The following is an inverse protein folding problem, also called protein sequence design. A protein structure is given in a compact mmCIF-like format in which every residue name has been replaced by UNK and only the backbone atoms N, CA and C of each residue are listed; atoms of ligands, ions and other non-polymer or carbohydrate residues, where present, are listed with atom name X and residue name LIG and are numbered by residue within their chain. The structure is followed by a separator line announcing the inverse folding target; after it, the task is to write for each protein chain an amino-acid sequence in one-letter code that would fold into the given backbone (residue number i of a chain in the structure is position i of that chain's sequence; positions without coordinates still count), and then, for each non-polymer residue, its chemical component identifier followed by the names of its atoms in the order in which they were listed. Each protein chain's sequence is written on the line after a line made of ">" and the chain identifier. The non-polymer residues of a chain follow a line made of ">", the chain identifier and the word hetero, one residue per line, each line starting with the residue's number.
data_IF_140298481432
#
_entry.id   IF_140298481432
#
_cell.length_a   1.000
_cell.length_b   1.000
_cell.length_c   1.000
_cell.angle_alpha   90.00
_cell.angle_beta   90.00
_cell.angle_gamma   90.00
#
_symmetry.space_group_name_H-M   'P 1'
#
loop_
_entity.id
_entity.type
_entity.pdbx_description
1 polymer ?
#
# COMPACT_ATOMS: atom_id res chain seq x y z
N UNK A 1 11.71 -9.62 16.57
CA UNK A 1 11.37 -8.83 15.12
C UNK A 1 11.58 -7.35 15.64
N UNK A 2 12.33 -6.21 15.48
CA UNK A 2 12.47 -4.71 15.98
C UNK A 2 11.79 -4.10 14.77
N UNK A 3 10.51 -4.18 15.05
CA UNK A 3 9.72 -3.38 13.55
C UNK A 3 10.35 -2.30 13.78
N UNK A 4 11.69 -1.65 12.66
CA UNK A 4 11.50 -0.17 12.17
C UNK A 4 10.48 -0.39 11.07
N UNK A 5 9.14 0.33 12.00
CA UNK A 5 8.01 0.78 11.35
C UNK A 5 8.67 2.07 10.31
N UNK A 6 8.88 2.17 9.13
CA UNK A 6 9.56 3.27 8.47
C UNK A 6 7.98 4.50 9.01
N UNK A 7 8.67 4.96 9.61
CA UNK A 7 8.02 6.23 10.26
C UNK A 7 8.13 7.67 9.40
N UNK A 8 7.04 8.10 8.82
CA UNK A 8 6.79 9.30 7.94
C UNK A 8 8.35 10.15 8.43
N UNK A 9 8.66 11.29 7.10
CA UNK A 9 9.14 11.87 7.24
C UNK A 9 9.02 12.71 5.82
N UNK A 10 7.82 13.44 5.69
CA UNK A 10 6.73 13.94 4.88
C UNK A 10 5.53 13.11 3.68
N UNK A 11 4.43 13.23 4.30
CA UNK A 11 3.20 13.36 3.60
C UNK A 11 2.39 13.97 4.59
N UNK A 12 2.30 15.63 4.28
CA UNK A 12 1.21 16.02 5.07
C UNK A 12 -0.04 15.95 3.85
N UNK A 13 -1.26 15.15 4.50
CA UNK A 13 -2.24 15.22 4.11
C UNK A 13 -2.96 15.01 2.75
N UNK A 14 -3.19 13.16 2.84
CA UNK A 14 -3.21 12.10 2.03
C UNK A 14 -4.46 11.46 2.89
N UNK A 15 -5.19 11.62 4.31
CA UNK A 15 -6.22 10.91 4.82
C UNK A 15 -7.59 11.52 3.90
N UNK A 16 -7.63 11.67 2.95
CA UNK A 16 -8.95 12.24 2.08
C UNK A 16 -9.25 11.91 0.61
N UNK A 17 -9.99 11.22 0.26
CA UNK A 17 -10.74 10.72 -0.96
C UNK A 17 -8.92 9.89 -1.70
N UNK A 18 -9.52 8.57 -1.90
CA UNK A 18 -8.97 8.20 -3.03
C UNK A 18 -10.22 8.73 -3.66
N UNK A 19 -9.56 9.78 -4.52
CA UNK A 19 -10.33 10.85 -5.37
C UNK A 19 -11.10 9.76 -6.32
N UNK A 20 -11.84 9.48 -6.50
CA UNK A 20 -12.51 8.45 -7.70
C UNK A 20 -12.93 9.84 -8.53
N UNK A 21 -11.76 10.97 -8.96
CA UNK A 21 -12.30 12.16 -9.27
C UNK A 21 -11.23 12.21 -10.69
N UNK A 22 -11.77 12.76 -11.61
CA UNK A 22 -10.86 13.68 -12.50
C UNK A 22 -9.48 12.54 -13.16
N UNK A 23 -9.16 11.92 -12.52
CA UNK A 23 -8.12 10.81 -13.71
C UNK A 23 -8.38 10.25 -14.76
N UNK A 24 -9.52 10.12 -15.02
CA UNK A 24 -10.16 9.14 -15.96
C UNK A 24 -9.85 9.11 -17.28
N UNK A 25 -9.45 9.86 -17.99
CA UNK A 25 -8.94 9.88 -19.25
C UNK A 25 -7.79 9.33 -19.61
N UNK A 26 -6.67 8.51 -19.06
CA UNK A 26 -5.49 7.74 -19.61
C UNK A 26 -5.17 7.03 -18.74
N UNK A 27 -6.22 6.46 -17.94
CA UNK A 27 -6.24 5.04 -17.45
C UNK A 27 -6.26 3.58 -18.42
N UNK A 28 -5.47 2.83 -18.41
CA UNK A 28 -5.28 1.83 -19.19
C UNK A 28 -6.15 0.55 -19.13
N UNK A 29 -7.54 0.60 -19.94
CA UNK A 29 -8.93 0.26 -19.95
C UNK A 29 -8.37 -1.68 -20.03
N UNK A 30 -7.08 -2.36 -20.67
CA UNK A 30 -7.47 -3.62 -20.48
C UNK A 30 -6.28 -4.19 -19.52
N UNK A 31 -5.36 -3.49 -18.67
CA UNK A 31 -4.60 -3.59 -17.51
C UNK A 31 -4.84 -2.78 -16.31
N UNK A 32 -5.97 -2.24 -16.11
CA UNK A 32 -6.07 -1.34 -15.10
C UNK A 32 -6.98 -1.87 -14.15
N UNK A 33 -6.79 -2.85 -12.58
CA UNK A 33 -7.63 -3.38 -11.76
C UNK A 33 -8.47 -2.25 -10.49
N UNK A 34 -8.41 -0.91 -11.10
CA UNK A 34 -9.06 -0.44 -10.28
C UNK A 34 -10.70 0.13 -10.40
N UNK A 35 -11.47 -0.57 -11.50
CA UNK A 35 -12.78 -1.32 -11.41
C UNK A 35 -13.44 -2.14 -10.77
N UNK A 36 -11.97 -3.26 -10.12
CA UNK A 36 -12.22 -4.14 -9.01
C UNK A 36 -11.75 -3.85 -7.93
N UNK A 37 -11.66 -3.06 -8.01
CA UNK A 37 -11.12 -2.52 -5.88
C UNK A 37 -12.62 -2.11 -5.50
N UNK A 38 -12.84 -2.21 -4.23
CA UNK A 38 -13.63 -1.96 -3.28
C UNK A 38 -13.81 -0.58 -2.96
N UNK A 39 -15.09 0.01 -3.37
CA UNK A 39 -15.33 1.31 -3.25
C UNK A 39 -14.89 2.02 -1.99
N UNK A 40 -15.06 1.14 -0.57
CA UNK A 40 -14.67 1.64 0.20
C UNK A 40 -13.43 0.81 1.39
N UNK A 41 -12.42 0.90 1.64
CA UNK A 41 -11.99 -0.32 2.34
C UNK A 41 -12.47 -0.96 3.48
N UNK A 42 -11.84 -2.01 3.18
CA UNK A 42 -12.24 -3.02 3.97
C UNK A 42 -12.30 -3.38 5.01
N UNK A 43 -13.19 -3.46 6.39
CA UNK A 43 -13.04 -3.15 7.70
C UNK A 43 -12.36 -5.00 8.56
N UNK A 44 -10.79 -4.71 8.67
CA UNK A 44 -10.47 -5.73 9.19
C UNK A 44 -9.83 -5.41 10.99
N UNK A 45 -10.45 -6.59 11.72
CA UNK A 45 -9.79 -6.53 12.71
C UNK A 45 -8.49 -6.41 13.29
N UNK A 46 -7.71 -7.05 12.30
CA UNK A 46 -6.27 -7.58 12.62
C UNK A 46 -5.60 -6.36 11.84
N UNK A 47 -4.48 -5.93 12.22
CA UNK A 47 -3.62 -5.49 11.43
C UNK A 47 -2.11 -6.55 10.86
N UNK A 48 -2.13 -5.81 9.51
CA UNK A 48 -1.50 -6.51 8.10
C UNK A 48 0.17 -6.30 7.99
N UNK A 49 0.94 -7.11 8.08
CA UNK A 49 2.01 -6.69 8.40
C UNK A 49 3.01 -7.18 7.25
N UNK A 50 3.04 -6.27 5.65
CA UNK A 50 3.76 -6.77 4.35
C UNK A 50 5.04 -6.62 5.00
N UNK A 51 6.38 -7.57 4.60
CA UNK A 51 7.71 -7.63 4.59
C UNK A 51 7.80 -7.77 2.98
N UNK A 52 8.58 -6.69 2.48
CA UNK A 52 8.63 -6.26 1.02
C UNK A 52 10.23 -6.42 0.66
N UNK A 53 11.11 -6.74 -0.02
CA UNK A 53 12.21 -6.65 -0.88
C UNK A 53 12.35 -5.28 -1.72
N UNK A 54 13.54 -4.99 -1.44
CA UNK A 54 13.84 -3.81 -2.20
C UNK A 54 13.34 -3.55 -3.54
N UNK A 55 14.10 -4.85 -4.14
CA UNK A 55 13.96 -5.20 -5.88
C UNK A 55 12.12 -5.52 -6.12
N UNK A 56 11.02 -5.75 -5.70
CA UNK A 56 9.63 -5.99 -5.81
C UNK A 56 9.05 -4.58 -5.93
N UNK A 57 9.93 -3.65 -5.09
CA UNK A 57 9.29 -2.39 -5.38
C UNK A 57 9.12 -1.49 -6.63
N UNK A 58 10.11 -1.66 -7.64
CA UNK A 58 10.56 -1.56 -9.02
C UNK A 58 9.77 -2.44 -10.21
N UNK A 59 8.82 -3.68 -9.46
CA UNK A 59 7.92 -4.20 -10.46
C UNK A 59 7.04 -3.27 -10.91
N UNK A 60 6.71 -3.59 -12.22
CA UNK A 60 5.27 -2.85 -12.47
C UNK A 60 4.06 -3.48 -12.07
N UNK A 61 3.57 -4.54 -11.94
CA UNK A 61 2.42 -5.20 -11.16
C UNK A 61 2.64 -5.50 -9.62
N UNK A 62 2.49 -4.81 -8.77
CA UNK A 62 2.62 -5.34 -7.29
C UNK A 62 1.31 -4.86 -6.46
N UNK A 63 1.12 -5.95 -6.28
CA UNK A 63 -0.10 -6.71 -4.88
C UNK A 63 -0.09 -5.88 -3.98
N UNK A 64 1.21 -5.32 -3.19
CA UNK A 64 1.14 -4.45 -2.04
C UNK A 64 0.51 -3.15 -2.27
N UNK A 65 0.48 -2.13 -3.54
CA UNK A 65 -0.04 -0.87 -3.25
C UNK A 65 -2.11 -1.00 -3.65
N UNK A 66 -1.87 -2.36 -3.95
CA UNK A 66 -3.66 -2.72 -4.19
C UNK A 66 -3.96 -2.92 -3.12
N UNK A 67 -3.49 -4.03 -2.11
CA UNK A 67 -3.46 -4.28 -0.40
C UNK A 67 -3.43 -2.72 0.44
N UNK A 68 -3.17 -1.74 -0.03
CA UNK A 68 -2.35 -0.33 0.70
C UNK A 68 -4.01 0.65 0.24
N UNK A 69 -4.29 0.45 -1.35
CA UNK A 69 -5.44 1.34 -1.12
C UNK A 69 -6.63 0.12 -0.73
N UNK A 70 -6.81 -0.36 -0.52
CA UNK A 70 -8.25 -1.66 -0.08
C UNK A 70 -8.20 -1.70 1.27
N UNK A 71 -7.21 -1.01 1.94
CA UNK A 71 -7.36 -1.63 3.72
C UNK A 71 -7.26 0.13 4.28
N UNK A 72 -7.58 0.03 5.86
CA UNK A 72 -6.98 1.32 6.15
C UNK A 72 -5.81 1.50 6.27
N UNK A 73 -5.35 2.40 6.36
CA UNK A 73 -4.05 3.51 6.71
C UNK A 73 -3.15 2.79 7.51
N UNK A 74 -4.46 3.00 8.75
CA UNK A 74 -3.75 2.33 10.00
C UNK A 74 -3.61 0.81 10.41
N UNK A 75 -3.60 -0.19 9.28
CA UNK A 75 -4.19 -1.34 9.79
C UNK A 75 -2.99 -1.86 8.39
N UNK A 76 -2.42 -1.20 7.44
CA UNK A 76 -1.45 -2.02 6.67
C UNK A 76 -0.05 -1.16 6.71
N UNK A 77 1.00 -1.69 7.38
CA UNK A 77 2.11 -1.53 7.16
C UNK A 77 2.95 -2.49 6.53
N UNK A 78 3.71 -1.90 5.76
CA UNK A 78 4.57 -1.86 4.71
C UNK A 78 5.80 -1.96 5.42
N UNK A 79 7.05 -2.86 5.65
CA UNK A 79 8.75 -3.08 6.03
C UNK A 79 9.25 -3.40 4.62
N UNK A 80 10.11 -2.89 3.93
CA UNK A 80 10.84 -2.58 2.45
C UNK A 80 12.28 -3.00 3.69
N UNK A 81 13.04 -4.03 2.69
CA UNK A 81 13.96 -4.04 3.49
C UNK A 81 15.03 -5.38 2.90
N UNK A 82 15.81 -5.26 2.68
CA UNK A 82 17.14 -6.71 1.85
C UNK A 82 17.44 -7.65 2.88
N UNK A 83 17.36 -7.60 4.07
CA UNK A 83 17.71 -8.75 5.47
C UNK A 83 16.63 -8.30 6.27
N UNK A 84 16.32 -8.99 7.41
CA UNK A 84 15.25 -8.54 8.56
C UNK A 84 15.89 -9.54 9.24
N UNK A 85 16.59 -8.87 10.14
CA UNK A 85 17.56 -9.55 10.96
C UNK A 85 17.22 -9.73 12.53
N UNK A 86 17.10 -10.29 13.05
CA UNK A 86 16.46 -10.26 14.74
C UNK A 86 17.64 -9.50 15.75
N UNK A 87 18.81 -8.80 15.25
CA UNK A 87 20.18 -8.30 16.37
C UNK A 87 19.85 -7.15 16.80
N UNK A 88 19.10 -7.45 17.89
CA UNK A 88 18.50 -5.86 18.71
C UNK A 88 18.96 -4.52 18.52
#
# INVERSE_FOLDING_TARGET
>A
INIKTANDKNKEEAAGRVVFGVAWIHRPQKVCLCPFLPIHPLKISTCLYIIQHPAEESRVLRTVPLLAACLPPDKCKILVGRRFSEDR
#
